data_IF_453564287785
#
_entry.id   IF_453564287785
#
_cell.length_a   1.000
_cell.length_b   1.000
_cell.length_c   1.000
_cell.angle_alpha   90.00
_cell.angle_beta   90.00
_cell.angle_gamma   90.00
#
_symmetry.space_group_name_H-M   'P 1'
#
loop_
_entity.id
_entity.type
_entity.pdbx_description
1 polymer ?
#
# COMPACT_ATOMS: atom_id res chain seq x y z
N UNK A 1 -36.61 25.47 37.56
CA UNK A 1 -37.12 24.45 36.70
C UNK A 1 -37.59 24.94 35.03
N UNK A 2 -37.34 25.12 34.59
CA UNK A 2 -36.06 24.00 33.74
C UNK A 2 -34.98 24.49 33.02
N UNK A 3 -33.91 24.47 33.21
CA UNK A 3 -32.77 24.65 32.59
C UNK A 3 -31.92 23.42 32.47
N UNK A 4 -31.38 23.45 31.41
CA UNK A 4 -29.87 22.52 31.20
C UNK A 4 -29.94 21.03 30.76
N UNK A 5 -30.09 20.78 28.98
CA UNK A 5 -29.40 20.07 28.75
C UNK A 5 -29.66 20.18 27.25
N UNK A 6 -28.75 20.76 26.48
CA UNK A 6 -28.47 20.71 25.08
C UNK A 6 -27.91 21.19 25.09
N UNK A 7 -26.35 20.96 25.08
CA UNK A 7 -24.80 21.65 24.28
C UNK A 7 -23.97 20.82 24.34
N UNK A 8 -24.00 19.35 24.31
CA UNK A 8 -23.11 18.24 24.20
C UNK A 8 -22.94 17.54 23.36
N UNK A 9 -24.14 17.45 22.38
CA UNK A 9 -24.14 16.81 21.38
C UNK A 9 -23.33 17.47 20.03
N UNK A 10 -23.34 18.91 19.61
CA UNK A 10 -22.55 19.71 18.59
C UNK A 10 -21.33 19.55 18.79
N UNK A 11 -20.59 19.62 19.84
CA UNK A 11 -19.30 19.86 19.95
C UNK A 11 -18.53 18.40 19.73
N UNK A 12 -19.18 17.27 19.62
CA UNK A 12 -18.57 15.85 19.10
C UNK A 12 -18.19 15.74 17.77
N UNK A 13 -19.24 15.99 16.88
CA UNK A 13 -19.79 16.60 15.38
C UNK A 13 -18.81 17.27 15.06
N UNK A 14 -18.63 18.27 15.22
CA UNK A 14 -17.99 19.40 14.90
C UNK A 14 -16.62 19.16 15.35
N UNK A 15 -15.80 18.76 16.26
CA UNK A 15 -15.09 18.32 16.48
C UNK A 15 -14.23 16.98 15.46
N UNK A 16 -15.18 15.91 15.25
CA UNK A 16 -14.41 14.86 14.38
C UNK A 16 -14.53 15.04 12.73
N UNK A 17 -15.04 16.18 12.37
CA UNK A 17 -15.13 16.77 11.02
C UNK A 17 -14.55 17.50 11.27
N UNK A 18 -13.61 18.18 11.69
CA UNK A 18 -12.34 18.68 12.02
C UNK A 18 -11.04 18.06 11.99
N UNK A 19 -11.06 16.91 12.45
CA UNK A 19 -9.96 15.73 12.38
C UNK A 19 -9.89 15.37 10.79
N UNK A 20 -11.38 14.64 10.32
CA UNK A 20 -11.75 14.21 9.24
C UNK A 20 -11.21 15.04 8.09
N UNK A 21 -11.37 16.58 8.25
CA UNK A 21 -10.43 17.33 7.26
C UNK A 21 -9.82 17.49 7.39
N UNK A 22 -8.79 17.53 8.25
CA UNK A 22 -7.23 17.45 8.97
C UNK A 22 -6.29 15.93 8.58
N UNK A 23 -7.46 15.02 8.14
CA UNK A 23 -6.67 13.63 8.09
C UNK A 23 -6.71 13.43 6.62
N UNK A 24 -7.93 13.85 5.65
CA UNK A 24 -7.99 13.98 4.14
C UNK A 24 -6.70 14.68 3.73
N UNK A 25 -6.55 16.30 4.53
CA UNK A 25 -5.24 17.28 3.71
C UNK A 25 -4.13 16.86 3.69
N UNK A 26 -3.86 16.24 5.37
CA UNK A 26 -2.46 15.64 5.06
C UNK A 26 -2.01 14.38 4.41
N UNK A 27 -2.89 13.14 4.02
CA UNK A 27 -3.23 12.64 3.50
C UNK A 27 -2.99 12.39 1.94
N UNK A 28 -3.94 13.23 1.31
CA UNK A 28 -4.24 14.24 -0.02
C UNK A 28 -2.30 14.95 0.16
N UNK A 29 -1.77 15.76 0.93
CA UNK A 29 -0.61 16.58 0.39
C UNK A 29 0.68 14.99 0.87
N UNK A 30 0.49 14.19 1.33
CA UNK A 30 1.79 13.05 0.81
C UNK A 30 1.46 12.40 -0.07
N UNK A 31 0.27 12.07 -0.43
CA UNK A 31 0.14 11.64 -2.08
C UNK A 31 0.54 12.02 -3.08
N UNK A 32 0.36 13.87 -2.95
CA UNK A 32 0.79 14.61 -4.01
C UNK A 32 2.61 14.37 -4.17
N UNK A 33 3.15 14.86 -2.60
CA UNK A 33 4.75 14.53 -2.60
C UNK A 33 5.01 13.40 -3.39
N UNK A 34 4.75 12.03 -2.79
CA UNK A 34 4.89 11.21 -3.17
C UNK A 34 5.18 10.73 -4.85
N UNK A 35 3.71 11.48 -5.47
CA UNK A 35 3.47 11.10 -6.77
C UNK A 35 4.76 11.89 -7.33
N UNK A 36 5.01 13.26 -7.21
CA UNK A 36 5.89 14.37 -7.91
C UNK A 36 6.98 13.61 -7.50
N UNK A 37 7.61 13.26 -6.36
CA UNK A 37 8.93 12.61 -6.05
C UNK A 37 9.01 11.29 -6.81
N UNK A 38 8.02 10.43 -6.73
CA UNK A 38 7.98 8.93 -8.26
C UNK A 38 8.32 9.55 -9.59
N UNK A 39 7.44 10.79 -10.21
CA UNK A 39 7.57 11.27 -11.14
C UNK A 39 8.80 11.88 -11.34
N UNK A 40 9.72 12.51 -10.88
CA UNK A 40 11.00 13.30 -10.88
C UNK A 40 11.96 12.29 -10.86
N UNK A 41 11.90 11.04 -9.63
CA UNK A 41 13.05 9.85 -10.35
C UNK A 41 12.92 9.01 -11.43
N UNK A 42 11.68 8.73 -11.62
CA UNK A 42 11.87 8.05 -12.90
C UNK A 42 12.24 9.47 -14.43
N UNK A 43 11.89 10.91 -14.40
CA UNK A 43 12.79 11.77 -15.54
C UNK A 43 14.17 10.88 -14.96
N UNK A 44 14.94 11.46 -13.75
CA UNK A 44 16.23 11.00 -13.45
C UNK A 44 16.57 10.14 -13.91
N UNK A 45 16.02 8.79 -13.76
CA UNK A 45 16.24 7.41 -14.35
C UNK A 45 16.32 7.39 -15.58
N UNK A 46 15.39 8.08 -16.21
CA UNK A 46 15.68 8.17 -18.10
C UNK A 46 16.09 9.23 -18.28
N UNK A 47 16.90 10.10 -17.66
CA UNK A 47 17.77 10.89 -18.59
C UNK A 47 18.96 11.00 -18.33
N UNK A 48 19.33 10.46 -17.21
CA UNK A 48 20.75 10.26 -17.06
C UNK A 48 21.49 8.50 -17.86
N UNK A 49 21.47 8.97 -19.22
CA UNK A 49 22.22 7.18 -20.02
C UNK A 49 23.69 7.42 -18.80
N UNK A 50 24.21 7.82 -18.41
CA UNK A 50 25.28 7.64 -17.53
C UNK A 50 25.41 6.52 -15.96
N UNK A 51 23.73 6.60 -15.85
CA UNK A 51 23.63 5.60 -14.64
C UNK A 51 23.40 4.45 -15.57
N UNK A 52 23.14 4.13 -16.82
CA UNK A 52 23.72 3.34 -17.70
C UNK A 52 25.02 1.91 -16.96
N UNK A 53 25.80 2.15 -15.91
CA UNK A 53 26.67 1.95 -15.58
C UNK A 53 25.55 0.84 -14.00
N UNK A 54 25.07 1.01 -13.54
CA UNK A 54 23.68 0.38 -12.70
C UNK A 54 22.75 -0.12 -13.29
N UNK A 55 22.76 -0.43 -13.97
CA UNK A 55 21.35 -1.51 -14.85
C UNK A 55 20.44 -1.57 -13.41
N UNK A 56 21.42 -2.34 -12.64
CA UNK A 56 20.31 -3.40 -11.29
C UNK A 56 19.69 -2.24 -11.05
N UNK A 57 20.36 -1.04 -10.78
CA UNK A 57 19.49 0.18 -9.62
C UNK A 57 18.56 0.72 -10.49
N UNK A 58 18.61 0.90 -11.57
CA UNK A 58 17.89 1.53 -12.49
C UNK A 58 16.40 0.49 -12.45
N UNK A 59 16.53 -0.38 -12.56
CA UNK A 59 15.47 -1.82 -12.59
C UNK A 59 14.92 -1.42 -11.73
N UNK A 60 15.52 -1.98 -10.16
CA UNK A 60 14.70 -2.27 -9.11
C UNK A 60 14.22 -0.82 -8.62
N UNK A 61 14.65 0.62 -9.06
CA UNK A 61 14.11 1.71 -8.45
C UNK A 61 12.97 1.95 -9.93
N UNK A 62 12.80 1.11 -10.97
CA UNK A 62 11.90 1.25 -11.63
C UNK A 62 10.52 0.18 -10.85
N UNK A 63 10.85 -0.75 -10.71
CA UNK A 63 9.91 -1.83 -9.73
C UNK A 63 9.25 -1.15 -8.58
N UNK A 64 9.99 -0.76 -7.83
CA UNK A 64 9.80 0.62 -7.02
C UNK A 64 8.46 1.90 -7.24
N UNK A 65 9.10 2.28 -8.34
CA UNK A 65 8.08 3.18 -8.75
C UNK A 65 6.48 2.50 -9.22
N UNK A 66 6.54 1.56 -10.18
CA UNK A 66 5.50 0.79 -10.45
C UNK A 66 4.70 0.64 -8.98
N UNK A 67 5.26 -0.36 -8.27
CA UNK A 67 4.82 -0.22 -6.69
C UNK A 67 3.63 0.76 -6.32
N UNK A 68 4.51 1.69 -6.19
CA UNK A 68 4.12 3.35 -5.65
C UNK A 68 3.13 3.85 -6.51
N UNK A 69 2.55 3.59 -7.71
CA UNK A 69 1.59 4.26 -8.68
C UNK A 69 0.68 3.12 -8.71
N UNK A 70 1.01 1.57 -8.45
CA UNK A 70 -0.24 0.87 -7.83
C UNK A 70 -0.63 1.21 -6.69
N UNK A 71 -0.14 1.35 -5.59
CA UNK A 71 -0.72 1.58 -3.98
C UNK A 71 -1.38 2.82 -4.34
N UNK A 72 -0.95 4.39 -5.50
CA UNK A 72 -2.17 4.82 -5.26
C UNK A 72 -3.34 4.97 -5.59
N UNK A 73 -3.80 3.88 -6.65
CA UNK A 73 -5.19 3.21 -6.86
C UNK A 73 -6.11 3.18 -5.55
N UNK A 74 -6.03 2.24 -4.65
CA UNK A 74 -6.37 2.09 -3.08
C UNK A 74 -6.92 3.59 -2.34
N UNK A 75 -5.56 4.11 -2.62
CA UNK A 75 -5.22 5.13 -1.54
C UNK A 75 -6.65 6.44 -1.98
N UNK A 76 -6.74 6.79 -3.18
CA UNK A 76 -7.39 7.78 -4.55
C UNK A 76 -9.06 7.30 -4.00
N UNK A 77 -9.07 5.94 -4.23
CA UNK A 77 -10.06 5.44 -4.85
C UNK A 77 -11.11 5.26 -3.89
N UNK A 78 -10.49 4.29 -2.34
CA UNK A 78 -10.90 3.97 -1.35
C UNK A 78 -10.49 4.97 -0.18
N UNK A 79 -9.47 5.01 0.26
CA UNK A 79 -8.79 5.56 1.66
C UNK A 79 -9.46 6.94 2.10
N UNK A 80 -9.20 7.75 0.70
CA UNK A 80 -9.44 9.49 0.48
C UNK A 80 -11.21 9.50 0.30
N UNK A 81 -12.10 8.90 -0.03
CA UNK A 81 -13.17 8.53 -0.08
C UNK A 81 -13.64 8.93 1.28
N UNK A 82 -12.92 7.28 1.39
CA UNK A 82 -13.96 6.62 2.92
C UNK A 82 -13.83 7.35 3.94
N UNK A 83 -12.88 8.00 4.38
CA UNK A 83 -12.18 9.19 5.18
C UNK A 83 -13.67 10.54 5.49
N UNK A 84 -14.06 10.38 4.18
CA UNK A 84 -15.10 11.88 4.20
C UNK A 84 -16.37 11.20 4.28
N UNK A 85 -16.68 10.18 3.21
CA UNK A 85 -17.77 9.42 3.03
C UNK A 85 -17.94 7.99 3.40
N UNK A 86 -17.93 7.83 4.61
CA UNK A 86 -17.90 6.62 5.55
C UNK A 86 -19.20 5.74 5.55
N UNK A 87 -20.13 6.31 5.62
CA UNK A 87 -21.34 5.57 5.35
C UNK A 87 -21.84 5.31 3.87
N UNK A 88 -21.41 5.84 3.25
CA UNK A 88 -21.15 5.43 1.53
C UNK A 88 -21.00 4.28 1.37
N UNK A 89 -19.42 3.98 1.99
CA UNK A 89 -18.78 3.01 1.41
C UNK A 89 -19.13 1.69 2.48
N UNK A 90 -19.20 2.37 3.84
CA UNK A 90 -20.02 1.16 4.45
C UNK A 90 -21.12 -0.04 3.74
N UNK A 91 -22.18 0.45 2.91
CA UNK A 91 -22.98 -0.48 2.10
C UNK A 91 -21.67 -1.13 0.96
N UNK A 92 -20.83 -0.65 0.44
CA UNK A 92 -19.47 -1.20 -0.41
C UNK A 92 -18.46 -2.07 0.07
N UNK A 93 -18.64 -2.01 1.63
CA UNK A 93 -17.80 -3.17 2.53
C UNK A 93 -17.45 -4.16 1.60
N UNK A 94 -19.03 -5.26 1.61
CA UNK A 94 -18.66 -6.43 1.30
C UNK A 94 -18.48 -6.84 -0.22
N UNK A 95 -18.71 -5.93 -1.39
CA UNK A 95 -18.20 -5.75 -2.73
C UNK A 95 -17.14 -6.44 -2.90
N UNK A 96 -17.10 -7.33 -4.03
CA UNK A 96 -15.79 -7.48 -4.14
C UNK A 96 -14.76 -6.85 -4.63
N UNK A 97 -15.30 -5.57 -5.82
CA UNK A 97 -14.93 -4.46 -5.83
C UNK A 97 -14.15 -3.67 -4.51
N UNK A 98 -14.67 -3.71 -3.45
CA UNK A 98 -13.93 -3.20 -2.22
C UNK A 98 -12.68 -3.78 -2.04
N UNK A 99 -13.09 -5.04 -1.72
CA UNK A 99 -12.09 -6.29 -1.07
C UNK A 99 -10.86 -6.63 -1.56
N UNK A 100 -11.17 -6.62 -3.28
CA UNK A 100 -10.20 -6.43 -4.27
C UNK A 100 -9.06 -4.87 -4.20
N UNK A 101 -10.11 -3.65 -4.36
CA UNK A 101 -9.23 -2.85 -4.02
C UNK A 101 -8.09 -2.80 -2.51
N UNK A 102 -9.02 -2.92 -1.47
CA UNK A 102 -8.00 -3.14 -0.24
C UNK A 102 -6.83 -4.30 -0.60
N UNK A 103 -7.07 -5.22 -1.41
CA UNK A 103 -6.20 -6.23 -1.44
C UNK A 103 -5.16 -5.44 -2.28
N UNK A 104 -5.20 -5.08 -2.90
CA UNK A 104 -4.27 -3.94 -4.00
C UNK A 104 -2.88 -2.80 -2.86
N UNK A 105 -4.22 -2.68 -1.78
CA UNK A 105 -3.02 -1.94 -1.30
C UNK A 105 -1.76 -2.74 -0.36
N UNK A 106 -2.78 -4.13 0.20
CA UNK A 106 -1.76 -4.88 0.85
C UNK A 106 -0.86 -5.63 0.05
N UNK A 107 -1.18 -5.75 -1.20
CA UNK A 107 -0.30 -6.12 -2.46
C UNK A 107 1.61 -4.75 -2.60
N UNK A 108 0.90 -3.49 -2.69
CA UNK A 108 1.89 -3.01 -3.02
C UNK A 108 2.16 -2.87 -1.67
N UNK A 109 1.57 -2.76 -0.51
CA UNK A 109 3.13 -2.67 0.54
C UNK A 109 3.77 -4.01 0.85
N UNK A 110 3.66 -4.92 0.57
CA UNK A 110 4.23 -6.41 0.20
C UNK A 110 5.92 -5.70 -0.60
N UNK A 111 5.21 -5.66 -1.80
CA UNK A 111 5.87 -5.18 -3.05
C UNK A 111 7.09 -4.06 -2.93
N UNK A 112 6.58 -2.92 -1.95
CA UNK A 112 7.48 -2.21 -1.48
C UNK A 112 8.68 -2.79 -0.83
N UNK A 113 8.01 -3.46 0.44
CA UNK A 113 9.27 -4.13 1.10
C UNK A 113 9.85 -4.67 0.30
N UNK A 114 9.79 -5.48 0.09
CA UNK A 114 10.32 -7.04 -0.87
C UNK A 114 11.52 -6.48 -2.05
N UNK A 115 11.01 -4.78 -2.60
CA UNK A 115 11.97 -4.51 -3.72
C UNK A 115 12.97 -3.87 -2.80
N UNK A 116 12.38 -2.58 -2.15
CA UNK A 116 13.49 -2.06 -0.87
C UNK A 116 14.75 -3.20 -0.28
N UNK A 117 14.10 -4.28 0.10
CA UNK A 117 14.54 -5.29 0.44
C UNK A 117 15.92 -5.59 -0.71
N UNK A 118 15.62 -5.80 -1.77
CA UNK A 118 15.87 -6.03 -2.95
C UNK A 118 17.36 -4.82 -3.24
N UNK A 119 16.77 -3.57 -3.03
CA UNK A 119 17.51 -2.77 -3.50
C UNK A 119 18.64 -2.50 -2.42
N UNK A 120 18.16 -2.71 -0.84
CA UNK A 120 19.54 -2.58 0.19
C UNK A 120 20.28 -3.79 -0.04
N UNK A 121 19.63 -4.70 -0.66
CA UNK A 121 20.64 -6.48 -0.84
C UNK A 121 21.32 -5.79 -2.16
N UNK A 122 21.16 -5.46 -3.30
CA UNK A 122 21.97 -5.22 -4.31
C UNK A 122 22.93 -3.78 -4.10
N UNK A 123 22.30 -2.99 -3.47
CA UNK A 123 23.64 -2.44 -2.79
C UNK A 123 24.95 -3.01 -1.57
N UNK A 124 24.66 -4.28 -0.98
CA UNK A 124 25.11 -4.43 0.16
C UNK A 124 26.26 -5.54 -0.70
N UNK A 125 25.87 -6.00 -1.91
CA UNK A 125 26.54 -7.65 -2.50
C UNK A 125 27.43 -6.36 -3.23
N UNK A 126 26.93 -5.46 -4.01
CA UNK A 126 28.24 -4.14 -4.64
C UNK A 126 29.31 -4.00 -3.98
N UNK A 127 28.79 -3.35 -2.84
CA UNK A 127 30.51 -3.09 -1.51
C UNK A 127 30.78 -3.62 -1.23
N UNK A 128 30.48 -4.82 -0.41
CA UNK A 128 31.29 -5.59 0.21
C UNK A 128 31.05 -6.97 -0.22
N UNK A 129 30.62 -7.84 -0.91
CA UNK A 129 30.63 -8.91 -2.22
C UNK A 129 30.90 -8.81 -3.67
N UNK A 130 31.76 -8.03 -4.18
CA UNK A 130 32.06 -7.85 -5.82
C UNK A 130 31.93 -9.25 -6.43
N UNK A 131 32.31 -10.06 -5.82
CA UNK A 131 31.82 -11.90 -6.55
C UNK A 131 30.82 -11.83 -6.53
N UNK A 132 29.98 -11.56 -6.01
CA UNK A 132 28.45 -11.88 -6.25
C UNK A 132 27.54 -11.29 -7.28
N UNK A 133 28.26 -10.09 -7.89
CA UNK A 133 27.59 -9.00 -8.82
C UNK A 133 27.03 -9.47 -9.94
N UNK A 134 27.89 -10.57 -10.09
CA UNK A 134 26.57 -11.45 -11.92
C UNK A 134 25.59 -12.05 -11.03
N UNK A 135 24.71 -12.32 -10.27
CA UNK A 135 23.86 -12.92 -9.61
C UNK A 135 22.84 -11.68 -9.93
N UNK A 136 22.96 -10.62 -10.09
CA UNK A 136 22.25 -8.93 -9.78
C UNK A 136 22.21 -8.19 -11.43
N UNK A 137 22.79 -9.17 -12.78
CA UNK A 137 23.21 -8.68 -13.71
C UNK A 137 22.20 -9.58 -14.82
N UNK A 138 21.80 -8.70 -16.00
CA UNK A 138 21.20 -9.01 -17.02
C UNK A 138 19.89 -10.24 -16.78
N UNK A 139 19.59 -11.29 -17.59
CA UNK A 139 18.42 -11.99 -17.21
C UNK A 139 17.95 -12.35 -15.69
N UNK A 140 18.92 -13.10 -14.99
CA UNK A 140 19.02 -13.19 -13.84
C UNK A 140 17.94 -12.50 -13.00
N UNK A 141 18.35 -10.70 -12.94
CA UNK A 141 17.70 -9.98 -11.85
C UNK A 141 16.24 -10.02 -12.55
N UNK A 142 16.05 -9.96 -13.70
CA UNK A 142 14.50 -10.61 -14.85
C UNK A 142 13.82 -11.43 -13.60
N UNK A 143 14.35 -12.00 -13.78
CA UNK A 143 13.51 -13.75 -13.09
C UNK A 143 13.47 -13.74 -11.75
N UNK A 144 14.62 -13.09 -10.81
CA UNK A 144 14.49 -12.43 -10.01
C UNK A 144 13.36 -11.91 -9.35
N UNK A 145 13.13 -10.48 -9.86
CA UNK A 145 12.27 -9.86 -10.09
C UNK A 145 10.82 -10.70 -9.89
N UNK A 146 10.74 -11.41 -11.36
CA UNK A 146 9.67 -12.02 -11.50
C UNK A 146 8.80 -12.97 -10.49
N UNK A 147 10.44 -14.14 -9.50
CA UNK A 147 9.80 -14.73 -8.74
C UNK A 147 9.38 -14.03 -7.77
N UNK A 148 9.47 -12.80 -7.21
CA UNK A 148 9.19 -11.51 -6.15
C UNK A 148 7.49 -11.43 -6.17
N UNK A 149 7.44 -10.58 -7.45
CA UNK A 149 6.12 -10.74 -8.03
C UNK A 149 5.38 -11.65 -7.73
N UNK A 150 5.75 -12.87 -7.81
CA UNK A 150 4.73 -14.22 -7.61
C UNK A 150 4.56 -14.60 -6.61
N UNK A 151 5.80 -14.53 -5.41
CA UNK A 151 5.45 -14.41 -4.08
C UNK A 151 4.62 -13.79 -3.95
N UNK A 152 4.60 -12.17 -3.92
CA UNK A 152 4.08 -11.30 -3.47
C UNK A 152 2.16 -11.73 -3.87
N UNK A 153 1.89 -12.21 -5.28
CA UNK A 153 1.07 -12.29 -5.37
C UNK A 153 0.34 -13.40 -4.84
N UNK A 154 0.91 -14.71 -4.43
CA UNK A 154 0.45 -15.62 -3.84
C UNK A 154 -0.22 -15.57 -1.96
N UNK A 155 0.96 -14.49 -1.46
CA UNK A 155 0.62 -13.93 -0.35
C UNK A 155 -0.72 -13.01 -0.21
N UNK A 156 -0.63 -12.48 -1.17
CA UNK A 156 -1.67 -11.53 -1.43
C UNK A 156 -3.01 -12.22 -1.31
N UNK A 157 -3.30 -12.89 -2.56
CA UNK A 157 -4.37 -13.52 -2.77
C UNK A 157 -4.64 -14.81 -1.33
N UNK A 158 -3.82 -15.30 -0.86
CA UNK A 158 -3.89 -15.96 0.45
C UNK A 158 -4.64 -15.60 1.42
N UNK A 159 -4.18 -14.01 1.63
CA UNK A 159 -4.68 -12.94 2.80
C UNK A 159 -6.09 -12.64 2.20
N UNK A 160 -5.78 -12.31 1.09
CA UNK A 160 -7.89 -11.99 0.49
C UNK A 160 -9.00 -13.63 0.85
N UNK A 161 -8.31 -14.64 0.53
CA UNK A 161 -9.30 -15.53 1.35
C UNK A 161 -9.18 -15.97 2.54
N UNK A 162 -8.41 -15.52 3.37
CA UNK A 162 -8.26 -16.36 4.71
C UNK A 162 -8.75 -15.14 5.97
N UNK A 163 -8.48 -13.48 5.28
CA UNK A 163 -8.65 -12.83 6.43
C UNK A 163 -9.32 -11.44 5.52
N UNK A 164 -10.51 -11.30 5.91
CA UNK A 164 -11.02 -10.15 5.34
C UNK A 164 -10.78 -8.58 6.44
N UNK A 165 -10.03 -7.74 5.27
CA UNK A 165 -9.59 -6.20 5.72
C UNK A 165 -10.72 -5.42 5.38
N UNK A 166 -10.93 -4.32 6.01
CA UNK A 166 -11.89 -3.15 5.86
C UNK A 166 -10.98 -1.80 6.67
N UNK A 167 -10.81 -0.85 5.81
CA UNK A 167 -10.90 0.67 6.59
C UNK A 167 -11.72 0.84 7.43
N UNK A 168 -11.58 1.61 8.45
CA UNK A 168 -12.34 2.56 9.25
C UNK A 168 -12.12 3.76 9.31
N UNK A 169 -12.91 4.82 8.63
CA UNK A 169 -12.99 5.83 8.64
C UNK A 169 -12.91 7.14 9.90
N UNK A 170 -13.67 6.58 10.33
CA UNK A 170 -14.28 7.02 11.90
C UNK A 170 -12.93 7.16 12.80
N UNK A 171 -12.36 5.59 13.14
CA UNK A 171 -11.19 5.91 13.72
C UNK A 171 -9.85 5.74 12.92
N UNK A 172 -9.55 6.06 11.82
CA UNK A 172 -8.22 6.17 10.89
C UNK A 172 -7.84 4.85 10.95
N UNK A 173 -8.43 3.63 10.51
CA UNK A 173 -7.61 2.54 10.59
C UNK A 173 -7.84 1.07 10.32
N UNK A 174 -6.90 0.47 9.99
CA UNK A 174 -7.04 -0.75 9.90
C UNK A 174 -8.03 -2.19 10.56
N UNK A 175 -9.02 -2.52 10.02
CA UNK A 175 -9.19 -3.49 10.93
C UNK A 175 -9.24 -5.03 10.16
N UNK A 176 -8.90 -5.73 10.89
CA UNK A 176 -8.90 -7.19 10.24
C UNK A 176 -9.65 -8.05 11.04
N UNK A 177 -10.61 -9.01 9.81
CA UNK A 177 -11.59 -9.64 10.38
C UNK A 177 -11.55 -11.22 9.85
N UNK A 178 -11.07 -12.06 10.86
CA UNK A 178 -10.15 -13.40 10.37
C UNK A 178 -11.73 -14.32 10.71
N UNK A 179 -12.17 -15.04 9.19
CA UNK A 179 -13.32 -15.80 9.17
C UNK A 179 -13.19 -16.67 10.13
N UNK A 180 -13.68 -16.94 11.56
CA UNK A 180 -13.13 -17.92 12.68
C UNK A 180 -14.38 -19.08 11.91
N UNK A 181 -14.75 -18.81 11.24
CA UNK A 181 -15.79 -19.95 10.66
C UNK A 181 -15.58 -21.16 10.09
N UNK A 182 -14.40 -20.21 9.23
CA UNK A 182 -14.00 -21.46 8.08
C UNK A 182 -12.58 -22.43 9.15
N UNK A 183 -11.83 -21.91 9.71
CA UNK A 183 -10.72 -22.70 10.17
C UNK A 183 -11.76 -24.25 11.16
N UNK A 184 -12.71 -24.00 11.66
CA UNK A 184 -13.55 -24.72 12.47
C UNK A 184 -13.94 -26.13 11.37
N UNK A 185 -14.39 -25.58 9.96
CA UNK A 185 -14.63 -26.74 9.00
C UNK A 185 -13.72 -27.53 8.70
N UNK A 186 -12.55 -26.89 8.59
CA UNK A 186 -11.34 -27.94 8.06
C UNK A 186 -10.77 -28.82 9.27
N UNK A 187 -11.14 -28.41 10.50
CA UNK A 187 -10.54 -29.30 11.60
C UNK A 187 -11.34 -30.32 11.87
N UNK A 188 -12.56 -30.58 11.47
CA UNK A 188 -13.16 -31.45 11.70
C UNK A 188 -13.31 -32.37 10.74
N UNK A 189 -12.44 -32.38 9.85
CA UNK A 189 -12.59 -33.39 8.56
C UNK A 189 -10.93 -34.39 9.13
#
# INVERSE_FOLDING_TARGET
MDDHVITNGTNSSTSMMGIKLWAFAIFSSFLLYSFIANIILLIVLYKNESISVNRTFTYVSLQLIICSFISYIPQVAIVLPEILYEDLFNEYKTSFIYQFGISIETFSFFAVLMFTFLLALTRYVFFNLPRLNYIFTGIKMHLIAAFMWLFITIITISDMHFCKQEFNGTRLQWVRKHDGSRMDSQLRL
#
